data_IF_032216093010
#
_entry.id   IF_032216093010
#
_cell.length_a   1.000
_cell.length_b   1.000
_cell.length_c   1.000
_cell.angle_alpha   90.00
_cell.angle_beta   90.00
_cell.angle_gamma   90.00
#
_symmetry.space_group_name_H-M   'P 1'
#
loop_
_entity.id
_entity.type
_entity.pdbx_description
1 polymer ?
#
# COMPACT_ATOMS: atom_id res chain seq x y z
N UNK A 1 -13.34 3.12 2.92
CA UNK A 1 -12.91 1.63 2.56
C UNK A 1 -12.00 1.19 1.06
N UNK A 2 -12.89 2.36 0.31
CA UNK A 2 -12.35 2.18 -1.43
C UNK A 2 -11.11 1.96 -1.27
N UNK A 3 -9.87 2.99 -0.56
CA UNK A 3 -8.38 3.11 -0.45
C UNK A 3 -7.85 1.95 0.24
N UNK A 4 -8.30 1.31 0.87
CA UNK A 4 -7.88 -0.30 1.72
C UNK A 4 -8.16 -1.29 0.54
N UNK A 5 -8.93 -1.40 -0.13
CA UNK A 5 -9.60 -2.17 -1.21
C UNK A 5 -8.35 -2.37 -1.98
N UNK A 6 -8.62 -0.71 -2.76
CA UNK A 6 -7.23 -1.01 -3.98
C UNK A 6 -6.02 -0.79 -3.55
N UNK A 7 -5.35 -0.87 -2.07
CA UNK A 7 -4.24 -1.21 -1.90
C UNK A 7 -4.32 -2.69 -2.16
N UNK A 8 -4.66 -3.87 -2.16
CA UNK A 8 -4.61 -4.97 -2.94
C UNK A 8 -3.94 -5.47 -4.60
N UNK A 9 -4.78 -4.41 -5.23
CA UNK A 9 -4.08 -3.90 -6.21
C UNK A 9 -2.20 -3.76 -6.51
N UNK A 10 -2.46 -2.71 -5.66
CA UNK A 10 -1.06 -2.24 -5.24
C UNK A 10 0.49 -3.08 -5.03
N UNK A 11 0.32 -3.28 -4.10
CA UNK A 11 0.46 -4.57 -3.16
C UNK A 11 0.36 -5.99 -3.75
N UNK A 12 -0.24 -6.48 -4.00
CA UNK A 12 -0.86 -7.88 -4.68
C UNK A 12 -0.10 -7.83 -5.94
N UNK A 13 0.01 -6.74 -6.91
CA UNK A 13 0.52 -6.45 -8.09
C UNK A 13 1.44 -5.66 -8.76
N UNK A 14 1.42 -4.26 -8.63
CA UNK A 14 2.06 -3.62 -8.86
C UNK A 14 3.62 -3.37 -8.21
N UNK A 15 3.53 -3.56 -6.78
CA UNK A 15 4.66 -3.85 -6.30
C UNK A 15 5.43 -4.94 -6.50
N UNK A 16 5.18 -5.98 -6.35
CA UNK A 16 5.74 -7.45 -6.63
C UNK A 16 6.05 -7.49 -7.79
N UNK A 17 5.73 -7.03 -9.11
CA UNK A 17 6.73 -6.62 -10.48
C UNK A 17 7.37 -6.20 -10.74
N UNK A 18 7.05 -4.73 -9.71
CA UNK A 18 8.50 -3.77 -9.77
C UNK A 18 9.54 -4.62 -9.13
N UNK A 19 9.48 -4.77 -8.21
CA UNK A 19 10.25 -5.16 -6.88
C UNK A 19 10.42 -6.71 -7.85
N UNK A 20 10.23 -7.68 -8.35
CA UNK A 20 10.53 -8.92 -8.84
C UNK A 20 10.40 -9.80 -7.80
N UNK A 21 9.86 -9.44 -7.32
CA UNK A 21 9.40 -10.73 -5.67
C UNK A 21 7.81 -11.15 -5.85
N UNK A 22 7.76 -12.11 -5.29
CA UNK A 22 6.50 -12.52 -5.24
C UNK A 22 5.34 -12.26 -3.93
N UNK A 23 6.13 -11.44 -3.07
CA UNK A 23 5.72 -11.19 -1.60
C UNK A 23 6.35 -9.53 -1.10
N UNK A 24 5.47 -8.52 -0.95
CA UNK A 24 6.14 -7.91 0.00
C UNK A 24 5.26 -7.61 1.54
N UNK A 25 5.37 -6.67 2.42
CA UNK A 25 4.81 -6.74 3.76
C UNK A 25 3.33 -6.27 3.86
N UNK A 26 3.66 -5.39 2.38
CA UNK A 26 1.82 -4.59 2.78
C UNK A 26 0.98 -5.76 2.00
N UNK A 27 1.46 -6.46 1.33
CA UNK A 27 0.66 -7.38 0.49
C UNK A 27 -0.18 -8.20 1.64
N UNK A 28 0.75 -8.86 2.84
CA UNK A 28 0.12 -9.72 4.06
C UNK A 28 -0.61 -8.65 4.82
N UNK A 29 -0.15 -7.43 5.36
CA UNK A 29 -1.44 -6.07 5.50
C UNK A 29 -2.93 -6.02 4.88
N UNK A 30 -2.36 -6.02 3.63
CA UNK A 30 -3.75 -5.74 2.65
C UNK A 30 -4.61 -7.37 2.77
N UNK A 31 -4.37 -8.29 2.29
CA UNK A 31 -4.83 -9.18 2.52
C UNK A 31 -5.61 -9.53 4.07
N UNK A 32 -4.62 -9.41 5.23
CA UNK A 32 -5.63 -10.21 6.53
C UNK A 32 -5.99 -9.03 6.88
N UNK A 33 -5.77 -7.58 6.83
CA UNK A 33 -6.17 -6.98 7.79
C UNK A 33 -6.92 -5.77 7.21
N UNK A 34 -6.68 -5.35 6.04
CA UNK A 34 -7.43 -4.36 5.27
C UNK A 34 -8.96 -4.44 4.52
N UNK A 35 -8.44 -5.14 3.65
CA UNK A 35 -9.84 -6.08 2.86
C UNK A 35 -10.13 -6.90 3.78
N UNK A 36 -10.40 -7.71 4.59
CA UNK A 36 -11.16 -7.80 5.33
C UNK A 36 -12.42 -7.24 6.43
N UNK A 37 -11.06 -6.09 6.75
CA UNK A 37 -12.14 -5.07 7.60
C UNK A 37 -13.24 -3.89 6.75
N UNK A 38 -12.21 -3.55 5.56
CA UNK A 38 -13.00 -3.07 4.27
C UNK A 38 -14.50 -3.94 3.84
N UNK A 39 -14.30 -4.86 3.69
CA UNK A 39 -15.34 -5.74 3.75
C UNK A 39 -16.41 -5.95 4.12
N UNK A 40 -15.79 -5.93 6.10
CA UNK A 40 -17.01 -6.11 6.55
C UNK A 40 -17.71 -4.86 7.16
N UNK A 41 -16.94 -3.99 7.10
CA UNK A 41 -17.77 -2.59 7.47
C UNK A 41 -18.61 -2.04 6.18
N UNK A 42 -18.20 -2.57 4.96
CA UNK A 42 -19.25 -1.98 4.15
C UNK A 42 -20.25 -3.21 4.06
N UNK A 43 -20.13 -4.15 4.45
CA UNK A 43 -21.50 -5.18 4.85
C UNK A 43 -21.94 -5.03 5.51
N UNK A 44 -21.82 -4.14 6.81
CA UNK A 44 -22.78 -3.83 7.97
C UNK A 44 -23.21 -2.53 7.71
N UNK A 45 -22.83 -1.75 7.01
CA UNK A 45 -23.02 -0.28 6.77
C UNK A 45 -24.24 -0.69 5.81
N UNK A 46 -24.49 -1.49 4.86
CA UNK A 46 -25.15 -2.05 3.93
C UNK A 46 -26.30 -2.12 4.31
N UNK A 47 -26.13 -3.34 5.43
CA UNK A 47 -27.05 -4.29 5.84
C UNK A 47 -28.31 -3.14 7.11
N UNK A 48 -27.53 -2.13 7.21
CA UNK A 48 -28.24 -1.23 8.20
C UNK A 48 -28.89 -0.35 7.44
N UNK A 49 -28.40 0.23 6.07
CA UNK A 49 -28.93 1.29 5.12
C UNK A 49 -28.33 2.41 5.51
N UNK A 50 -26.86 1.97 5.96
CA UNK A 50 -26.41 3.94 6.18
C UNK A 50 -25.80 3.76 4.88
N UNK A 51 -25.80 3.77 3.85
CA UNK A 51 -24.78 3.70 2.53
C UNK A 51 -25.70 4.54 1.63
N UNK A 52 -25.48 5.82 1.33
CA UNK A 52 -26.43 6.26 -0.21
C UNK A 52 -25.67 5.97 -1.28
N UNK A 53 -25.93 6.58 -2.18
CA UNK A 53 -25.15 6.18 -3.30
C UNK A 53 -24.24 7.60 -3.39
N UNK A 54 -24.90 9.06 -2.62
CA UNK A 54 -23.77 10.05 -2.22
C UNK A 54 -22.54 9.47 -1.31
N UNK A 55 -22.50 8.39 -1.04
CA UNK A 55 -21.40 7.29 -0.16
C UNK A 55 -20.31 7.17 -1.03
N UNK A 56 -20.99 6.35 -1.69
CA UNK A 56 -20.56 5.83 -3.10
C UNK A 56 -19.58 6.49 -3.98
N UNK A 57 -20.29 7.73 -4.61
CA UNK A 57 -19.24 8.78 -5.34
C UNK A 57 -18.49 9.35 -4.67
N UNK A 58 -18.55 9.60 -3.63
CA UNK A 58 -17.99 10.17 -2.36
C UNK A 58 -16.89 9.77 -1.85
N UNK A 59 -16.98 8.28 -1.57
CA UNK A 59 -16.43 7.42 -1.26
C UNK A 59 -15.15 7.16 -2.67
N UNK A 60 -15.44 7.41 -3.73
CA UNK A 60 -14.46 7.26 -5.18
C UNK A 60 -13.63 8.14 -5.36
N UNK A 61 -14.01 9.76 -5.14
CA UNK A 61 -13.82 10.89 -5.30
C UNK A 61 -12.76 10.96 -4.43
N UNK A 62 -13.08 10.77 -2.98
CA UNK A 62 -11.80 10.46 -1.75
C UNK A 62 -11.03 9.78 -2.25
N UNK A 63 -10.94 8.33 -2.71
CA UNK A 63 -10.00 7.66 -3.24
C UNK A 63 -8.81 8.09 -4.25
N UNK A 64 -9.78 8.78 -5.02
CA UNK A 64 -8.65 9.42 -5.88
C UNK A 64 -7.73 10.84 -5.39
N UNK A 65 -8.67 11.46 -4.59
CA UNK A 65 -7.41 12.69 -3.36
C UNK A 65 -6.66 12.22 -2.95
N UNK A 66 -7.28 10.72 -2.07
CA UNK A 66 -5.93 10.07 -1.08
C UNK A 66 -4.92 9.77 -1.85
N UNK A 67 -5.18 9.09 -3.06
CA UNK A 67 -3.89 8.10 -4.16
C UNK A 67 -3.01 9.54 -4.25
N UNK A 68 -3.48 10.54 -4.70
CA UNK A 68 -2.98 11.86 -5.94
C UNK A 68 -1.72 12.34 -4.28
N UNK A 69 -2.58 12.82 -3.39
CA UNK A 69 -2.25 13.50 -2.21
C UNK A 69 -1.50 12.78 -1.15
N UNK A 70 -1.64 11.48 -0.81
CA UNK A 70 -0.69 10.67 -0.03
C UNK A 70 0.36 9.81 -0.64
N UNK A 71 0.49 9.73 -1.68
CA UNK A 71 1.29 8.73 -2.72
C UNK A 71 1.81 9.25 -3.47
N UNK A 72 0.71 10.10 -4.50
CA UNK A 72 1.38 10.51 -6.05
C UNK A 72 2.56 11.33 -5.83
N UNK A 73 1.79 12.63 -5.20
CA UNK A 73 2.46 14.19 -4.94
C UNK A 73 3.51 14.15 -3.93
N UNK A 74 3.70 13.64 -2.80
CA UNK A 74 4.42 13.76 -1.99
C UNK A 74 6.19 12.41 -2.90
N UNK A 75 5.34 11.34 -3.67
CA UNK A 75 6.71 11.06 -3.87
C UNK A 75 7.28 11.45 -5.47
N UNK A 76 6.44 12.48 -6.24
CA UNK A 76 6.66 13.22 -7.48
C UNK A 76 7.50 14.34 -7.04
N UNK A 77 6.62 15.42 -6.36
CA UNK A 77 7.59 16.40 -5.66
C UNK A 77 8.42 16.33 -5.20
N UNK A 78 8.90 15.73 -3.93
CA UNK A 78 10.47 15.34 -3.73
C UNK A 78 10.88 14.53 -3.86
N UNK A 79 10.92 13.54 -4.63
CA UNK A 79 12.25 12.88 -5.49
C UNK A 79 12.98 13.37 -6.14
N UNK A 80 14.17 13.50 -6.04
CA UNK A 80 15.89 14.34 -6.14
C UNK A 80 16.25 12.93 -6.12
N UNK A 81 17.45 12.88 -7.26
CA UNK A 81 18.19 12.23 -7.59
C UNK A 81 19.85 12.31 -7.18
N UNK A 82 19.78 14.07 -6.98
CA UNK A 82 21.19 14.38 -6.57
C UNK A 82 20.87 14.68 -4.99
N UNK A 83 20.77 13.98 -4.19
CA UNK A 83 20.54 14.21 -2.48
C UNK A 83 21.54 13.78 -2.33
N UNK A 84 21.66 14.77 -1.37
CA UNK A 84 23.39 14.54 -0.11
C UNK A 84 22.46 13.59 1.01
N UNK A 85 21.22 12.83 1.16
CA UNK A 85 20.42 12.41 2.00
C UNK A 85 20.92 10.77 1.61
N UNK A 86 21.98 10.33 1.39
CA UNK A 86 22.63 8.86 0.96
C UNK A 86 22.09 8.13 2.10
N UNK A 87 22.00 6.88 2.07
CA UNK A 87 21.72 5.53 3.27
C UNK A 87 23.09 5.47 3.35
N UNK A 88 23.70 5.61 4.72
CA UNK A 88 25.02 5.20 5.34
C UNK A 88 25.44 4.06 4.95
N UNK A 89 26.42 3.32 4.70
CA UNK A 89 26.98 2.07 5.07
C UNK A 89 26.93 1.80 6.12
N UNK A 90 26.78 1.56 6.92
CA UNK A 90 26.16 0.72 8.18
C UNK A 90 24.85 -0.02 8.14
N UNK A 91 23.96 1.50 7.80
CA UNK A 91 22.52 0.93 7.49
C UNK A 91 22.27 -0.13 6.10
N UNK A 92 22.62 0.14 5.10
CA UNK A 92 23.13 -0.62 4.26
C UNK A 92 23.74 -2.65 4.51
N UNK A 93 24.87 -2.25 5.50
CA UNK A 93 25.45 -3.47 5.91
C UNK A 93 24.18 -4.20 6.86
N UNK A 94 23.22 -3.59 7.77
CA UNK A 94 22.35 -3.90 8.34
C UNK A 94 21.44 -4.72 7.54
N UNK A 95 21.02 -4.34 6.64
CA UNK A 95 19.71 -4.47 5.29
C UNK A 95 20.44 -5.95 4.78
N UNK A 96 21.52 -5.73 4.36
CA UNK A 96 22.14 -6.70 4.10
C UNK A 96 22.32 -8.04 4.64
N UNK A 97 22.71 -7.70 6.04
CA UNK A 97 22.70 -9.38 7.17
C UNK A 97 21.51 -9.84 6.84
N UNK A 98 20.43 -8.69 7.50
CA UNK A 98 18.87 -9.09 7.75
C UNK A 98 18.40 -10.20 6.06
N UNK A 99 18.65 -9.19 4.72
CA UNK A 99 18.25 -10.35 3.65
C UNK A 99 19.02 -11.67 3.56
N UNK A 100 20.64 -11.63 3.90
CA UNK A 100 20.48 -12.92 3.80
C UNK A 100 20.86 -14.13 5.10
N UNK A 101 19.98 -13.47 6.00
CA UNK A 101 19.61 -14.20 6.88
C UNK A 101 18.43 -14.86 6.59
N UNK A 102 17.28 -14.33 5.82
CA UNK A 102 15.93 -14.33 5.70
C UNK A 102 16.16 -15.27 3.92
N UNK A 103 17.25 -15.09 3.14
CA UNK A 103 16.92 -15.10 2.02
C UNK A 103 16.70 -16.78 1.97
N UNK A 104 16.00 -17.58 1.80
CA UNK A 104 15.39 -18.98 1.69
C UNK A 104 16.67 -19.42 0.10
N UNK A 105 17.33 -19.88 0.63
CA UNK A 105 18.78 -20.97 -0.33
C UNK A 105 17.79 -21.08 -1.62
N UNK A 106 17.73 -21.01 -2.72
CA UNK A 106 17.51 -21.47 -3.93
C UNK A 106 18.56 -23.20 -3.94
#
# INVERSE_FOLDING_TARGET
MFFSLTQLLGHGFQMNIKLKTWYNPGLATTVFLLVPIACAYIYQASAEGMLTWGDWLGGFIMLIVCVLTSIIAPVQLLKDKETNYIISPWQMDRFHKVVNFVRIKK
#
